data_IF_627801361466
#
_entry.id   IF_627801361466
#
_cell.length_a   1.000
_cell.length_b   1.000
_cell.length_c   1.000
_cell.angle_alpha   90.00
_cell.angle_beta   90.00
_cell.angle_gamma   90.00
#
_symmetry.space_group_name_H-M   'P 1'
#
loop_
_entity.id
_entity.type
_entity.pdbx_description
1 polymer ?
#
# COMPACT_ATOMS: atom_id res chain seq x y z
N UNK A 1 -24.66 18.64 30.88
CA UNK A 1 -25.26 19.25 29.48
C UNK A 1 -25.67 18.21 28.61
N UNK A 2 -26.62 18.31 27.99
CA UNK A 2 -27.14 16.92 27.32
C UNK A 2 -26.00 16.48 26.18
N UNK A 3 -25.17 15.68 25.99
CA UNK A 3 -24.03 15.54 24.56
C UNK A 3 -25.37 14.60 23.63
N UNK A 4 -25.11 15.49 22.34
CA UNK A 4 -25.94 15.22 21.49
C UNK A 4 -25.19 13.56 19.92
N UNK A 5 -26.30 12.73 20.14
CA UNK A 5 -25.90 11.72 19.64
C UNK A 5 -25.25 11.39 18.13
N UNK A 6 -24.97 12.64 17.86
CA UNK A 6 -23.63 12.97 16.77
C UNK A 6 -22.28 12.63 17.33
N UNK A 7 -22.42 13.57 18.27
CA UNK A 7 -20.95 13.60 19.20
C UNK A 7 -20.45 12.02 19.52
N UNK A 8 -21.48 11.12 19.81
CA UNK A 8 -21.11 9.35 20.37
C UNK A 8 -20.75 9.01 18.80
N UNK A 9 -21.65 9.29 17.67
CA UNK A 9 -21.10 8.66 16.95
C UNK A 9 -19.92 8.86 16.11
N UNK A 10 -19.24 10.42 16.36
CA UNK A 10 -17.97 10.54 16.00
C UNK A 10 -17.61 10.07 16.92
N UNK A 11 -17.29 9.77 18.38
CA UNK A 11 -16.73 9.22 19.13
C UNK A 11 -16.35 7.79 18.72
N UNK A 12 -17.43 7.23 18.45
CA UNK A 12 -17.59 5.44 18.55
C UNK A 12 -16.28 4.86 17.78
N UNK A 13 -15.90 5.10 16.93
CA UNK A 13 -14.78 4.86 16.00
C UNK A 13 -13.03 5.13 16.41
N UNK A 14 -13.39 6.10 17.46
CA UNK A 14 -11.99 6.15 18.43
C UNK A 14 -12.06 5.00 19.83
N UNK A 15 -13.39 5.08 20.27
CA UNK A 15 -13.78 4.32 21.23
C UNK A 15 -13.26 2.74 20.61
N UNK A 16 -13.94 1.88 19.78
CA UNK A 16 -13.81 0.89 18.94
C UNK A 16 -12.18 0.76 18.62
N UNK A 17 -11.58 1.80 18.43
CA UNK A 17 -10.17 1.90 18.05
C UNK A 17 -9.20 1.37 19.24
N UNK A 18 -9.64 1.90 20.49
CA UNK A 18 -8.75 1.93 21.86
C UNK A 18 -7.89 3.06 21.61
N UNK A 19 -8.21 3.98 20.95
CA UNK A 19 -7.34 5.37 20.80
C UNK A 19 -8.31 6.69 21.64
N UNK A 20 -9.18 6.15 22.17
CA UNK A 20 -10.35 7.28 22.74
C UNK A 20 -9.68 6.90 24.21
N UNK A 21 -9.85 8.75 25.23
CA UNK A 21 -9.46 8.75 26.55
C UNK A 21 -10.13 7.90 27.53
N UNK A 22 -9.79 7.43 28.53
CA UNK A 22 -10.90 6.62 29.29
C UNK A 22 -12.49 7.34 29.91
N UNK A 23 -12.29 8.76 29.97
CA UNK A 23 -13.20 9.83 30.10
C UNK A 23 -14.06 9.84 29.01
N UNK A 24 -13.70 9.76 27.46
CA UNK A 24 -14.64 9.43 26.79
C UNK A 24 -15.32 8.21 26.35
N UNK A 25 -14.63 7.22 26.76
CA UNK A 25 -15.08 5.96 26.70
C UNK A 25 -16.41 5.73 27.41
N UNK A 26 -15.92 6.22 28.72
CA UNK A 26 -17.40 6.02 29.91
C UNK A 26 -18.52 7.37 29.58
N UNK A 27 -18.40 8.51 28.94
CA UNK A 27 -19.23 8.92 28.12
C UNK A 27 -20.19 8.68 27.13
N UNK A 28 -19.53 7.25 26.36
CA UNK A 28 -20.24 6.76 25.52
C UNK A 28 -20.88 5.62 25.76
N UNK A 29 -20.23 4.90 26.95
CA UNK A 29 -20.72 3.61 27.44
C UNK A 29 -22.19 4.11 28.54
N UNK A 30 -21.96 5.07 28.88
CA UNK A 30 -23.04 6.17 29.89
C UNK A 30 -23.99 6.50 28.82
N UNK A 31 -23.73 7.67 27.80
CA UNK A 31 -25.29 7.86 26.87
C UNK A 31 -25.59 6.60 26.36
N UNK A 32 -24.96 5.54 25.92
CA UNK A 32 -25.48 3.83 24.98
C UNK A 32 -26.52 3.54 25.78
N UNK A 33 -26.16 3.39 26.95
CA UNK A 33 -27.14 2.79 28.26
C UNK A 33 -28.46 3.73 29.08
N UNK A 34 -28.01 5.11 28.32
CA UNK A 34 -29.06 6.01 28.39
C UNK A 34 -29.93 5.82 27.49
N UNK A 35 -29.42 5.60 26.26
CA UNK A 35 -30.34 5.72 24.61
C UNK A 35 -30.40 4.57 23.88
N UNK A 36 -31.05 3.36 24.30
CA UNK A 36 -31.36 1.98 23.62
C UNK A 36 -31.28 2.10 22.44
N UNK A 37 -32.06 2.58 21.82
CA UNK A 37 -32.24 2.83 20.31
C UNK A 37 -31.02 3.06 19.55
N UNK A 38 -29.87 3.82 20.48
CA UNK A 38 -29.11 4.35 19.88
C UNK A 38 -27.59 3.26 20.00
N UNK A 39 -27.82 2.45 20.97
CA UNK A 39 -26.97 1.24 21.12
C UNK A 39 -27.36 0.07 20.05
N UNK A 40 -28.92 0.02 19.82
CA UNK A 40 -28.67 -0.93 18.62
C UNK A 40 -28.90 -0.55 17.35
N UNK A 41 -28.48 0.64 17.12
CA UNK A 41 -27.79 1.14 15.98
C UNK A 41 -26.32 0.62 15.44
N UNK A 42 -25.80 1.22 16.84
CA UNK A 42 -24.27 1.11 17.00
C UNK A 42 -24.13 -0.58 17.01
N UNK A 43 -24.66 -1.62 17.25
CA UNK A 43 -24.32 -2.15 17.53
C UNK A 43 -24.73 -3.22 16.17
N UNK A 44 -24.82 -2.72 14.90
CA UNK A 44 -24.87 -3.03 13.43
C UNK A 44 -24.07 -2.84 12.52
N UNK A 45 -23.18 -1.73 13.18
CA UNK A 45 -21.86 -1.30 12.56
C UNK A 45 -20.62 -1.81 12.51
N UNK A 46 -20.03 -2.53 11.97
CA UNK A 46 -19.18 -3.63 12.05
C UNK A 46 -18.14 -2.55 12.78
N UNK A 47 -17.35 -3.17 13.61
CA UNK A 47 -16.25 -2.63 14.12
C UNK A 47 -14.97 -2.97 13.45
N UNK A 48 -14.44 -1.86 12.67
CA UNK A 48 -13.30 -2.03 12.12
C UNK A 48 -12.10 -2.50 13.13
N UNK A 49 -11.72 -3.66 13.38
CA UNK A 49 -10.76 -3.66 14.67
C UNK A 49 -9.64 -3.67 13.79
N UNK A 50 -8.67 -3.25 14.57
CA UNK A 50 -6.97 -2.67 14.46
C UNK A 50 -6.27 -3.93 13.68
N UNK A 51 -6.66 -5.18 14.16
CA UNK A 51 -6.53 -6.28 13.23
C UNK A 51 -6.77 -6.10 11.72
N UNK A 52 -8.17 -5.94 11.08
CA UNK A 52 -8.52 -5.93 10.52
C UNK A 52 -8.28 -4.78 9.28
N UNK A 53 -7.72 -3.33 9.90
CA UNK A 53 -6.91 -2.71 8.99
C UNK A 53 -5.53 -2.75 8.96
N UNK A 54 -4.84 -3.80 10.32
CA UNK A 54 -3.36 -4.12 9.76
C UNK A 54 -2.93 -5.29 8.73
N UNK A 55 -4.20 -6.30 8.56
CA UNK A 55 -4.90 -7.34 7.69
C UNK A 55 -4.61 -6.41 6.00
N UNK A 56 -5.22 -5.60 6.01
CA UNK A 56 -5.49 -4.72 4.93
C UNK A 56 -4.60 -3.77 4.40
N UNK A 57 -3.52 -2.95 5.42
CA UNK A 57 -2.31 -2.87 5.13
C UNK A 57 -1.20 -3.59 4.34
N UNK A 58 -1.21 -4.55 5.29
CA UNK A 58 -0.25 -5.46 4.78
C UNK A 58 -0.61 -6.09 3.44
N UNK A 59 -1.97 -6.73 3.09
CA UNK A 59 -2.33 -7.00 1.67
C UNK A 59 -1.93 -6.33 0.82
N UNK A 60 -2.40 -4.67 0.95
CA UNK A 60 -1.74 -3.70 -0.09
C UNK A 60 -0.29 -3.48 -0.23
N UNK A 61 0.22 -3.61 1.19
CA UNK A 61 2.10 -3.55 1.07
C UNK A 61 2.75 -4.66 0.27
N UNK A 62 1.95 -6.05 0.65
CA UNK A 62 1.97 -7.26 -0.10
C UNK A 62 2.29 -7.00 -2.14
N UNK A 63 0.99 -6.27 -2.68
CA UNK A 63 1.17 -5.99 -3.83
C UNK A 63 1.84 -4.95 -4.67
N UNK A 64 1.86 -3.91 -3.22
CA UNK A 64 2.48 -2.80 -3.56
C UNK A 64 4.44 -3.45 -4.07
N UNK A 65 4.95 -4.07 -2.85
CA UNK A 65 5.82 -4.29 -2.63
C UNK A 65 6.80 -5.31 -4.24
N UNK A 66 5.65 -6.02 -4.13
CA UNK A 66 5.69 -7.06 -5.65
C UNK A 66 6.09 -6.36 -6.99
N UNK A 67 5.09 -5.55 -7.25
CA UNK A 67 5.20 -4.57 -8.10
C UNK A 67 6.17 -3.48 -8.54
N UNK A 68 6.44 -2.80 -7.27
CA UNK A 68 8.06 -2.22 -6.84
C UNK A 68 9.32 -2.66 -7.05
N UNK A 69 9.71 -3.79 -7.37
CA UNK A 69 10.70 -4.99 -6.99
C UNK A 69 10.67 -5.79 -8.67
N UNK A 70 9.53 -5.66 -9.65
CA UNK A 70 9.64 -5.95 -10.67
C UNK A 70 10.32 -4.65 -11.79
N UNK A 71 9.41 -3.60 -11.21
CA UNK A 71 9.90 -2.03 -11.81
C UNK A 71 11.23 -1.86 -11.81
N UNK A 72 11.44 -2.04 -10.24
CA UNK A 72 13.32 -2.00 -10.04
C UNK A 72 14.15 -2.84 -10.62
N UNK A 73 13.63 -4.37 -11.06
CA UNK A 73 14.88 -5.27 -11.69
C UNK A 73 14.55 -4.82 -13.39
N UNK A 74 13.47 -4.53 -14.03
CA UNK A 74 13.53 -3.83 -15.25
C UNK A 74 14.76 -2.73 -15.72
N UNK A 75 13.90 -1.48 -14.13
CA UNK A 75 15.34 -0.07 -14.21
C UNK A 75 16.75 -0.49 -13.92
N UNK A 76 16.85 -1.45 -13.01
CA UNK A 76 18.73 -1.84 -12.96
C UNK A 76 18.84 -2.64 -14.00
N UNK A 77 18.35 -4.08 -14.78
CA UNK A 77 18.64 -4.23 -16.04
C UNK A 77 18.67 -3.33 -17.10
N UNK A 78 18.22 -2.11 -17.33
CA UNK A 78 18.17 -0.93 -18.23
C UNK A 78 19.30 -0.06 -18.01
N UNK A 79 19.57 0.44 -17.17
CA UNK A 79 20.51 1.50 -16.50
C UNK A 79 21.89 0.48 -17.00
N UNK A 80 21.99 -0.80 -16.15
CA UNK A 80 23.05 -1.30 -15.92
C UNK A 80 24.17 -1.30 -16.84
N UNK A 81 24.00 -1.31 -18.00
CA UNK A 81 24.32 -1.20 -19.80
C UNK A 81 24.60 0.26 -19.78
N UNK A 82 24.15 0.90 -19.63
CA UNK A 82 24.27 2.53 -19.90
C UNK A 82 25.54 2.97 -19.38
N UNK A 83 26.04 2.02 -17.78
CA UNK A 83 27.21 2.91 -17.31
C UNK A 83 28.16 3.20 -17.54
N UNK A 84 28.92 3.79 -17.32
CA UNK A 84 30.31 4.26 -18.09
C UNK A 84 30.98 4.77 -17.37
N UNK A 85 32.84 4.31 -17.57
CA UNK A 85 33.60 4.25 -17.00
C UNK A 85 34.65 5.31 -17.94
N UNK A 86 34.84 6.22 -17.10
CA UNK A 86 35.88 7.91 -17.19
C UNK A 86 37.23 7.05 -17.36
N UNK A 87 38.10 6.74 -18.31
CA UNK A 87 39.47 6.62 -18.11
C UNK A 87 40.26 8.27 -18.60
N UNK A 88 41.69 7.94 -18.13
CA UNK A 88 41.67 9.64 -18.75
C UNK A 88 41.83 10.32 -19.78
N UNK A 89 42.02 9.67 -21.26
CA UNK A 89 41.84 10.11 -22.13
C UNK A 89 40.35 9.64 -23.27
N UNK A 90 39.39 8.73 -22.33
CA UNK A 90 38.17 8.35 -23.30
C UNK A 90 36.80 8.17 -22.24
N UNK A 91 35.76 8.28 -22.59
CA UNK A 91 34.53 7.84 -21.62
C UNK A 91 34.11 6.22 -22.85
N UNK A 92 33.81 5.23 -22.24
CA UNK A 92 33.89 4.31 -22.32
C UNK A 92 32.45 3.31 -21.68
N UNK A 93 31.23 2.75 -22.22
CA UNK A 93 30.34 2.08 -21.42
C UNK A 93 31.09 0.92 -21.17
N UNK A 94 31.10 0.06 -19.43
CA UNK A 94 31.52 -0.52 -19.03
C UNK A 94 31.28 -1.81 -19.83
N UNK A 95 30.09 -2.09 -20.46
CA UNK A 95 30.18 -3.42 -21.04
C UNK A 95 30.24 -3.34 -22.40
N UNK A 96 30.85 -2.45 -23.09
CA UNK A 96 31.07 -2.11 -24.71
C UNK A 96 32.13 -3.44 -25.26
N UNK A 97 32.52 -4.30 -24.59
CA UNK A 97 33.59 -5.15 -24.89
C UNK A 97 32.39 -6.03 -24.85
N UNK A 98 31.50 -6.73 -24.38
CA UNK A 98 31.09 -7.94 -24.12
C UNK A 98 29.16 -7.80 -24.42
N UNK A 99 29.23 -7.22 -26.17
CA UNK A 99 28.13 -6.97 -26.42
C UNK A 99 27.20 -8.01 -26.48
N UNK A 100 27.53 -9.65 -26.42
CA UNK A 100 26.27 -10.83 -25.86
C UNK A 100 25.63 -10.42 -24.04
N UNK A 101 26.31 -9.64 -23.38
CA UNK A 101 26.10 -9.57 -22.38
C UNK A 101 24.98 -8.53 -22.13
N UNK A 102 24.96 -7.76 -23.36
CA UNK A 102 23.82 -5.84 -23.35
C UNK A 102 22.68 -6.49 -23.97
N UNK A 103 23.29 -7.35 -24.61
CA UNK A 103 21.82 -7.86 -25.34
C UNK A 103 21.15 -9.10 -24.70
N UNK A 104 21.83 -9.86 -23.75
CA UNK A 104 21.06 -10.43 -22.24
C UNK A 104 20.80 -9.42 -21.80
N UNK A 105 21.08 -8.53 -21.33
CA UNK A 105 20.55 -7.65 -20.64
C UNK A 105 19.03 -6.51 -20.65
N UNK A 106 19.50 -6.19 -22.16
CA UNK A 106 18.31 -5.87 -22.83
C UNK A 106 17.17 -6.70 -23.32
N UNK A 107 17.31 -7.91 -23.05
CA UNK A 107 16.30 -8.81 -23.59
C UNK A 107 15.69 -9.20 -22.19
N UNK A 108 16.53 -9.18 -21.12
CA UNK A 108 15.63 -9.27 -19.62
C UNK A 108 14.94 -7.99 -18.79
N UNK A 109 15.36 -7.02 -19.59
CA UNK A 109 14.70 -5.79 -19.24
C UNK A 109 13.31 -5.86 -20.26
N UNK A 110 13.54 -6.23 -21.15
CA UNK A 110 11.94 -6.35 -22.04
C UNK A 110 11.17 -6.92 -21.37
N UNK A 111 11.61 -8.41 -20.75
CA UNK A 111 10.94 -9.47 -20.64
C UNK A 111 10.09 -8.84 -19.00
N UNK A 112 10.98 -7.99 -17.92
CA UNK A 112 10.09 -7.16 -16.82
C UNK A 112 9.28 -6.20 -16.63
N UNK A 113 9.57 -5.51 -18.03
CA UNK A 113 8.57 -4.55 -18.69
C UNK A 113 7.54 -4.55 -19.44
N UNK A 114 6.83 -6.17 -20.35
CA UNK A 114 6.28 -6.37 -21.10
C UNK A 114 5.43 -6.90 -19.71
N UNK A 115 5.90 -7.69 -18.79
CA UNK A 115 5.47 -8.60 -17.64
C UNK A 115 4.72 -7.40 -16.98
N UNK A 116 5.29 -6.20 -16.80
CA UNK A 116 4.84 -5.21 -15.68
C UNK A 116 3.41 -4.30 -16.28
N UNK A 117 3.92 -4.37 -17.51
CA UNK A 117 2.98 -3.84 -18.56
C UNK A 117 1.39 -4.65 -18.62
N UNK A 118 1.58 -5.81 -18.91
CA UNK A 118 0.59 -6.92 -18.82
C UNK A 118 -0.15 -7.09 -17.55
N UNK A 119 0.26 -6.67 -16.72
CA UNK A 119 -0.24 -7.26 -14.99
C UNK A 119 -0.82 -6.21 -14.46
N UNK A 120 -0.82 -4.67 -15.23
CA UNK A 120 -1.51 -3.86 -15.14
C UNK A 120 -2.71 -3.81 -15.56
N UNK A 121 -2.41 -4.39 -17.42
CA UNK A 121 -3.43 -4.30 -17.96
C UNK A 121 -4.83 -5.10 -17.96
N UNK A 122 -3.96 -6.23 -17.80
CA UNK A 122 -4.87 -7.25 -16.69
C UNK A 122 -6.42 -7.00 -15.69
N UNK A 123 -5.12 -6.12 -14.76
CA UNK A 123 -5.95 -5.44 -13.56
C UNK A 123 -7.28 -4.55 -13.72
N UNK A 124 -6.95 -3.58 -14.48
CA UNK A 124 -7.28 -2.41 -15.51
C UNK A 124 -8.72 -3.38 -16.15
N UNK A 125 -8.10 -4.33 -16.70
CA UNK A 125 -9.74 -5.25 -17.34
C UNK A 125 -10.44 -5.96 -16.94
N UNK A 126 -9.85 -6.71 -15.17
CA UNK A 126 -10.69 -7.25 -14.62
C UNK A 126 -11.56 -6.52 -13.75
N UNK A 127 -11.36 -4.96 -13.80
CA UNK A 127 -12.20 -4.04 -13.18
C UNK A 127 -12.72 -4.37 -11.27
N UNK A 128 -11.73 -4.42 -10.32
CA UNK A 128 -11.81 -4.16 -8.79
C UNK A 128 -11.34 -2.50 -9.36
#
# INVERSE_FOLDING_TARGET
>A
MPVHDNVILDLLPLVRGGYASSESQQLVEEHLRAHPELARVVAGIPSMTPELELRALQRTRKVLRHSTWEKAAAMFFTVLPMTFVFDDRHVRFLFADYPGLIVGMAVTATVFWFRAYWSKRCNEALGR
#
